data_IF_305685525457
#
_entry.id   IF_305685525457
#
_cell.length_a   1.000
_cell.length_b   1.000
_cell.length_c   1.000
_cell.angle_alpha   90.00
_cell.angle_beta   90.00
_cell.angle_gamma   90.00
#
_symmetry.space_group_name_H-M   'P 1'
#
loop_
_entity.id
_entity.type
_entity.pdbx_description
1 polymer ?
#
# COMPACT_ATOMS: atom_id res chain seq x y z
N UNK A 1 -6.99 9.82 9.96
CA UNK A 1 -6.58 8.15 9.91
C UNK A 1 -6.57 7.67 11.23
N UNK A 2 -7.44 6.30 10.94
CA UNK A 2 -7.84 5.72 12.43
C UNK A 2 -7.58 4.19 12.71
N UNK A 3 -7.01 3.73 13.35
CA UNK A 3 -7.24 1.86 13.54
C UNK A 3 -8.35 1.41 14.01
N UNK A 4 -8.66 -0.11 13.58
CA UNK A 4 -9.52 -0.34 14.24
C UNK A 4 -9.41 -1.62 13.98
N UNK A 5 -9.65 -2.80 15.07
CA UNK A 5 -9.28 -4.11 15.19
C UNK A 5 -10.82 -4.75 14.70
N UNK A 6 -10.16 -6.00 13.57
CA UNK A 6 -11.52 -6.76 12.36
C UNK A 6 -11.83 -8.25 13.63
N UNK A 7 -12.26 -8.22 13.35
CA UNK A 7 -13.16 -9.80 14.04
C UNK A 7 -11.89 -10.91 14.23
N UNK A 8 -10.96 -11.50 13.21
CA UNK A 8 -10.04 -12.12 13.03
C UNK A 8 -8.84 -11.33 13.33
N UNK A 9 -8.86 -10.30 14.64
CA UNK A 9 -7.56 -9.94 15.87
C UNK A 9 -7.05 -9.11 15.18
N UNK A 10 -6.78 -8.58 13.93
CA UNK A 10 -5.53 -8.21 13.32
C UNK A 10 -6.19 -6.82 13.06
N UNK A 11 -5.22 -5.72 13.67
CA UNK A 11 -5.65 -4.18 13.19
C UNK A 11 -5.78 -3.98 11.67
N UNK A 12 -6.58 -3.42 11.28
CA UNK A 12 -6.96 -1.98 9.85
C UNK A 12 -6.64 -0.83 10.26
N UNK A 13 -6.09 -0.04 9.50
CA UNK A 13 -5.08 1.43 8.85
C UNK A 13 -6.93 1.68 8.10
N UNK A 14 -7.61 2.75 8.25
CA UNK A 14 -8.62 3.33 7.69
C UNK A 14 -7.93 4.78 7.06
N UNK A 15 -8.29 4.48 5.98
CA UNK A 15 -7.36 6.56 6.03
C UNK A 15 -8.23 7.03 3.83
N UNK A 16 -8.39 8.22 4.09
CA UNK A 16 -8.88 8.88 2.68
C UNK A 16 -7.45 8.46 1.40
N UNK A 17 -7.73 8.53 0.41
CA UNK A 17 -7.29 8.32 -0.43
C UNK A 17 -6.91 9.97 -1.41
N UNK A 18 -6.46 10.64 -1.94
CA UNK A 18 -5.91 11.95 -2.89
C UNK A 18 -7.30 12.07 -3.74
N UNK A 19 -8.14 10.90 -4.02
CA UNK A 19 -9.33 11.36 -4.19
C UNK A 19 -10.65 11.36 -3.15
N UNK A 20 -10.02 11.50 -2.01
CA UNK A 20 -11.05 11.43 -0.44
C UNK A 20 -11.85 10.07 -0.65
N UNK A 21 -11.91 9.10 -1.41
CA UNK A 21 -12.19 7.55 -1.25
C UNK A 21 -11.50 6.92 0.21
N UNK A 22 -12.91 6.28 0.72
CA UNK A 22 -11.83 6.17 2.16
C UNK A 22 -11.26 4.66 1.47
N UNK A 23 -10.21 4.46 2.06
CA UNK A 23 -9.32 3.09 1.63
C UNK A 23 -8.98 2.22 3.28
N UNK A 24 -9.14 1.11 2.90
CA UNK A 24 -8.59 0.02 4.46
C UNK A 24 -7.07 -1.07 3.45
N UNK A 25 -6.37 -0.44 4.87
CA UNK A 25 -4.96 -1.26 4.38
C UNK A 25 -4.89 -2.27 5.54
N UNK A 26 -4.49 -3.49 6.00
CA UNK A 26 -3.63 -4.59 6.72
C UNK A 26 -2.43 -4.13 7.64
N UNK A 27 -2.42 -3.99 8.75
CA UNK A 27 -1.35 -3.76 9.35
C UNK A 27 -0.33 -5.47 9.38
N UNK A 28 -1.18 -6.14 9.67
CA UNK A 28 -1.06 -7.94 9.80
C UNK A 28 -0.49 -8.04 11.60
N UNK A 29 -1.33 -6.75 12.02
CA UNK A 29 -0.70 -6.79 13.49
C UNK A 29 -1.72 -6.96 14.37
N UNK A 30 -1.78 -7.99 15.19
CA UNK A 30 -2.70 -8.39 16.44
C UNK A 30 -2.75 -7.46 17.70
N UNK A 31 -1.35 -6.93 18.07
CA UNK A 31 -1.14 -5.85 18.91
C UNK A 31 -1.20 -4.52 18.50
N UNK A 32 -1.91 -3.78 19.68
CA UNK A 32 -2.12 -2.42 19.17
C UNK A 32 -0.78 -1.81 19.18
N UNK A 33 0.45 -1.77 19.96
CA UNK A 33 1.34 -1.01 19.89
C UNK A 33 2.47 -1.03 18.25
N UNK A 34 2.17 -2.53 18.13
CA UNK A 34 2.64 -2.54 16.76
C UNK A 34 2.13 -2.09 15.39
N UNK A 35 0.52 -1.67 15.52
CA UNK A 35 -0.20 -1.37 14.37
C UNK A 35 -0.05 0.05 15.08
N UNK A 36 0.20 0.95 15.87
CA UNK A 36 0.52 2.90 15.74
C UNK A 36 1.92 2.64 15.10
N UNK A 37 3.07 1.31 15.20
CA UNK A 37 4.39 1.96 14.59
C UNK A 37 3.89 1.41 13.32
N UNK A 38 3.00 0.67 12.94
CA UNK A 38 2.61 0.68 11.31
C UNK A 38 2.34 2.35 10.74
N UNK A 39 1.27 2.76 11.63
CA UNK A 39 0.31 3.93 11.35
C UNK A 39 1.27 5.38 11.11
N UNK A 40 2.93 4.79 11.76
CA UNK A 40 3.67 6.21 11.71
C UNK A 40 4.51 5.85 10.75
N UNK A 41 4.54 4.87 10.33
CA UNK A 41 5.69 4.71 9.16
C UNK A 41 4.80 4.45 7.92
N UNK A 42 3.36 4.62 7.85
CA UNK A 42 2.43 4.45 6.62
C UNK A 42 2.81 5.37 5.86
N UNK A 43 3.20 7.14 6.87
CA UNK A 43 3.05 8.13 5.17
C UNK A 43 4.02 8.34 4.68
N UNK A 44 5.64 7.13 5.44
CA UNK A 44 6.47 7.23 4.37
C UNK A 44 6.31 6.38 3.29
N UNK A 45 5.89 4.83 3.70
CA UNK A 45 5.59 3.96 2.57
C UNK A 45 4.82 4.22 1.38
N UNK A 46 3.97 5.31 1.72
CA UNK A 46 2.68 5.62 0.60
C UNK A 46 3.74 6.18 -0.70
N UNK A 47 4.50 7.37 0.07
CA UNK A 47 5.21 8.01 -0.77
C UNK A 47 6.15 7.00 -1.45
N UNK A 48 7.07 6.48 -0.89
CA UNK A 48 7.64 5.82 -1.73
C UNK A 48 7.33 4.94 -2.17
N UNK A 49 5.54 4.27 -2.01
CA UNK A 49 5.17 3.24 -3.02
C UNK A 49 5.04 4.13 -4.26
N UNK A 50 4.14 5.23 -4.36
CA UNK A 50 4.11 6.09 -5.59
C UNK A 50 5.28 6.19 -6.32
N UNK A 51 6.05 6.35 -5.66
CA UNK A 51 7.80 6.91 -6.55
C UNK A 51 8.35 5.45 -7.36
N UNK A 52 7.93 4.30 -6.39
CA UNK A 52 8.06 3.32 -6.91
C UNK A 52 7.48 2.41 -8.36
N UNK A 53 5.97 3.18 -8.55
CA UNK A 53 4.84 3.03 -9.06
C UNK A 53 5.74 3.37 -10.80
N UNK A 54 6.42 2.83 -11.25
CA UNK A 54 6.25 3.25 -12.63
C UNK A 54 5.32 3.17 -13.76
N UNK A 55 4.65 4.07 -14.39
CA UNK A 55 3.88 3.94 -15.42
C UNK A 55 4.71 3.44 -16.82
N UNK A 56 4.54 1.51 -17.23
CA UNK A 56 4.64 1.34 -18.32
C UNK A 56 3.51 1.42 -19.08
N UNK A 57 3.67 1.70 -19.89
CA UNK A 57 2.96 1.66 -21.37
C UNK A 57 2.81 0.01 -21.52
N UNK A 58 1.79 -0.55 -22.28
CA UNK A 58 1.52 -2.02 -22.98
C UNK A 58 2.32 -2.24 -24.07
N UNK A 59 2.93 -0.99 -24.95
CA UNK A 59 3.81 -1.24 -25.89
C UNK A 59 5.35 -1.39 -25.43
N UNK A 60 5.92 -0.58 -24.46
CA UNK A 60 7.03 -0.29 -23.74
C UNK A 60 7.27 -1.53 -23.39
N UNK A 61 6.53 -2.72 -22.73
CA UNK A 61 6.45 -3.70 -21.71
C UNK A 61 6.75 -4.74 -23.19
N UNK A 62 5.79 -4.52 -24.25
CA UNK A 62 5.85 -5.95 -25.25
C UNK A 62 7.21 -5.59 -25.89
N UNK A 63 8.17 -4.42 -26.25
CA UNK A 63 9.08 -4.21 -26.58
C UNK A 63 10.08 -4.57 -25.99
N UNK A 64 10.16 -4.99 -24.46
CA UNK A 64 11.01 -4.95 -23.67
C UNK A 64 10.94 -6.30 -23.04
N UNK A 65 10.10 -7.55 -23.19
CA UNK A 65 9.57 -8.63 -23.24
C UNK A 65 10.22 -8.81 -24.39
N UNK A 66 9.74 -8.74 -25.70
CA UNK A 66 10.46 -9.43 -26.85
C UNK A 66 12.13 -9.34 -26.85
N UNK A 67 12.47 -8.31 -26.22
CA UNK A 67 13.96 -8.28 -25.95
C UNK A 67 14.41 -9.57 -25.28
N UNK A 68 13.76 -9.77 -24.02
CA UNK A 68 14.48 -10.69 -23.78
C UNK A 68 14.63 -12.09 -23.80
N UNK A 69 13.14 -12.28 -24.93
CA UNK A 69 12.60 -13.55 -25.06
C UNK A 69 13.14 -14.45 -26.18
N UNK A 70 14.26 -13.82 -27.21
CA UNK A 70 15.13 -14.21 -28.17
C UNK A 70 15.96 -14.77 -27.52
#
# INVERSE_FOLDING_TARGET
MFLSKHSNGIYYLFFRDELGKRRKVSTGCRLKSDAFKFLQSFKVSEQERKLKLQRVSLGAFAQDFLAYSQ
#
